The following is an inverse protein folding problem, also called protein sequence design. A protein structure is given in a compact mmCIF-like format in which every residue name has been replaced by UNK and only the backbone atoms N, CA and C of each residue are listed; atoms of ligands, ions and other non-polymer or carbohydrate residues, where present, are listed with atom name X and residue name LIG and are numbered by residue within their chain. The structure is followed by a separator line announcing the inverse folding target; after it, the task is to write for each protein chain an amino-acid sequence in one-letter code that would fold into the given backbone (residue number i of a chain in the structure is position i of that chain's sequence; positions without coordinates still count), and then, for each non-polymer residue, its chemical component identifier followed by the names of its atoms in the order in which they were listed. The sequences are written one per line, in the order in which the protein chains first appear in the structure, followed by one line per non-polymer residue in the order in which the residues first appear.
data_IF_927421737678
#
_entry.id   IF_927421737678
#
_cell.length_a   1.000
_cell.length_b   1.000
_cell.length_c   1.000
_cell.angle_alpha   90.00
_cell.angle_beta   90.00
_cell.angle_gamma   90.00
#
_symmetry.space_group_name_H-M   'P 1'
#
loop_
_entity.id
_entity.type
_entity.pdbx_description
1 polymer ?
#
# COMPACT_ATOMS: atom_id res chain seq x y z
N UNK A 1 59.79 30.95 32.01
CA UNK A 1 59.65 30.32 32.71
C UNK A 1 57.91 29.91 33.82
N UNK A 2 58.17 28.72 33.43
CA UNK A 2 56.81 28.59 33.63
C UNK A 2 55.58 28.02 33.78
N UNK A 3 54.90 26.96 32.80
CA UNK A 3 53.52 27.12 32.33
C UNK A 3 52.48 26.63 33.60
N UNK A 4 51.29 27.18 32.86
CA UNK A 4 50.24 25.81 33.43
C UNK A 4 48.62 26.74 32.93
N UNK A 5 48.04 25.91 31.89
CA UNK A 5 46.98 25.71 31.62
C UNK A 5 45.82 25.16 32.89
N UNK A 6 44.92 26.20 32.47
CA UNK A 6 43.34 25.62 33.29
C UNK A 6 42.12 26.70 32.88
N UNK A 7 40.96 26.44 32.04
CA UNK A 7 40.13 25.35 31.97
C UNK A 7 40.00 25.18 31.11
N UNK A 8 39.71 23.81 30.37
CA UNK A 8 38.86 23.03 29.38
C UNK A 8 37.59 23.10 29.94
N UNK A 9 36.64 22.37 28.99
CA UNK A 9 36.69 21.95 27.62
C UNK A 9 35.37 22.39 26.63
N UNK A 10 36.01 22.55 25.55
CA UNK A 10 35.76 22.22 24.14
C UNK A 10 34.21 20.84 24.16
N UNK A 11 33.37 21.15 24.07
CA UNK A 11 32.59 19.39 23.37
C UNK A 11 32.81 19.39 21.91
N UNK A 12 34.26 18.59 21.73
CA UNK A 12 34.70 17.58 20.77
C UNK A 12 34.49 15.91 21.32
N UNK A 13 33.79 15.16 20.52
CA UNK A 13 34.32 13.93 20.63
C UNK A 13 33.11 12.76 21.09
N UNK A 14 32.24 12.55 20.93
CA UNK A 14 32.32 10.66 20.86
C UNK A 14 30.88 10.23 19.76
N UNK A 15 31.31 10.14 18.83
CA UNK A 15 30.66 9.23 17.87
C UNK A 15 31.69 8.48 17.31
N UNK A 16 33.09 7.78 17.27
CA UNK A 16 33.35 7.13 16.82
C UNK A 16 33.67 5.69 18.19
N UNK A 17 32.82 4.60 17.79
CA UNK A 17 32.78 3.26 18.33
C UNK A 17 32.15 2.14 17.59
N UNK A 18 33.51 1.41 17.04
CA UNK A 18 33.24 -0.08 16.57
C UNK A 18 32.33 -0.57 15.49
N UNK A 19 32.66 -0.34 13.95
CA UNK A 19 32.90 -1.30 13.24
C UNK A 19 33.76 -2.40 13.37
N UNK A 20 32.95 -3.17 13.42
CA UNK A 20 33.62 -4.59 13.34
C UNK A 20 34.25 -4.74 12.01
N UNK A 21 35.96 -4.77 11.71
CA UNK A 21 36.67 -5.52 10.42
C UNK A 21 36.43 -6.53 10.37
N UNK A 22 35.36 -6.88 9.62
CA UNK A 22 35.55 -8.66 9.31
C UNK A 22 35.13 -8.16 7.88
N UNK A 23 36.33 -8.66 7.02
CA UNK A 23 36.36 -8.79 5.69
C UNK A 23 35.43 -10.41 5.39
N UNK A 24 34.17 -9.89 5.75
CA UNK A 24 33.45 -11.51 4.83
C UNK A 24 32.50 -10.96 3.93
N UNK A 25 32.26 -11.63 3.03
CA UNK A 25 31.60 -11.47 2.02
C UNK A 25 30.73 -10.94 2.00
N UNK A 26 30.25 -9.26 2.00
CA UNK A 26 29.10 -8.36 2.20
C UNK A 26 28.46 -8.20 0.77
N UNK A 27 28.76 -9.68 -0.34
CA UNK A 27 27.82 -9.17 -1.63
C UNK A 27 26.62 -9.94 -1.62
N UNK A 28 25.84 -10.39 -0.22
CA UNK A 28 24.37 -10.74 -0.14
C UNK A 28 23.85 -10.61 0.75
N UNK A 29 23.70 -10.11 1.43
CA UNK A 29 23.12 -9.36 2.81
C UNK A 29 22.36 -8.01 2.87
N UNK A 30 21.51 -8.22 2.78
CA UNK A 30 20.71 -6.55 2.70
C UNK A 30 20.84 -5.73 3.96
N UNK A 31 20.61 -4.86 3.94
CA UNK A 31 20.73 -3.87 5.03
C UNK A 31 19.43 -3.95 5.96
N UNK A 32 19.47 -4.58 7.08
CA UNK A 32 17.91 -4.81 7.72
C UNK A 32 18.16 -2.69 8.39
N UNK A 33 16.89 -1.91 7.72
CA UNK A 33 16.89 -0.82 7.92
C UNK A 33 15.58 -0.76 9.12
N UNK A 34 15.20 0.09 9.78
CA UNK A 34 13.72 0.68 10.64
C UNK A 34 13.22 1.91 10.30
N UNK A 35 12.64 1.61 9.27
CA UNK A 35 12.05 2.66 8.57
C UNK A 35 11.23 3.92 9.39
N UNK A 36 11.10 4.56 10.10
CA UNK A 36 10.05 5.61 10.40
C UNK A 36 9.22 6.04 9.37
N UNK A 37 7.86 5.43 9.41
CA UNK A 37 6.56 6.20 8.61
C UNK A 37 6.61 7.73 8.29
N UNK A 38 6.66 7.65 6.88
CA UNK A 38 6.31 8.93 6.54
C UNK A 38 5.29 9.67 6.68
N UNK A 39 5.10 10.70 6.90
CA UNK A 39 3.59 11.70 6.85
C UNK A 39 2.46 11.36 5.69
N UNK A 40 3.31 10.63 4.40
CA UNK A 40 2.45 10.36 3.41
C UNK A 40 2.02 9.03 3.49
N UNK A 41 2.90 8.26 4.30
CA UNK A 41 2.29 6.72 4.54
C UNK A 41 1.43 6.90 5.74
N UNK A 42 1.56 7.65 6.79
CA UNK A 42 0.52 7.52 7.69
C UNK A 42 -1.17 8.21 6.73
N UNK A 43 -0.59 9.51 6.07
CA UNK A 43 -2.81 10.17 5.62
C UNK A 43 -2.98 8.61 4.32
N UNK A 44 -1.91 8.42 3.78
CA UNK A 44 -2.46 6.75 3.05
C UNK A 44 -3.18 5.81 3.88
N UNK A 45 -2.75 5.36 5.00
CA UNK A 45 -3.15 4.75 5.88
C UNK A 45 -4.15 5.01 6.51
N UNK A 46 -4.45 6.20 6.50
CA UNK A 46 -6.06 6.80 7.25
C UNK A 46 -6.74 6.94 6.11
N UNK A 47 -6.55 7.43 5.20
CA UNK A 47 -7.37 7.50 4.05
C UNK A 47 -7.69 5.83 3.52
N UNK A 48 -7.05 5.03 3.59
CA UNK A 48 -7.35 3.34 3.21
C UNK A 48 -8.47 3.26 4.32
N UNK A 49 -8.20 3.34 5.69
CA UNK A 49 -8.76 2.90 6.60
C UNK A 49 -10.15 3.31 6.96
N UNK A 50 -10.36 4.82 6.17
CA UNK A 50 -11.74 5.36 5.77
C UNK A 50 -12.20 4.70 4.58
N UNK A 51 -11.14 4.34 3.38
CA UNK A 51 -12.31 3.49 2.59
C UNK A 51 -12.74 2.11 3.07
N UNK A 52 -12.26 1.14 3.93
CA UNK A 52 -12.28 -0.09 4.70
C UNK A 52 -13.67 0.57 5.65
N UNK A 53 -13.45 1.59 6.31
CA UNK A 53 -14.85 1.08 6.82
C UNK A 53 -16.11 2.07 6.10
N UNK A 54 -15.89 2.13 5.19
CA UNK A 54 -16.63 2.62 4.07
C UNK A 54 -17.53 1.36 3.94
N UNK A 55 -16.44 0.82 2.98
CA UNK A 55 -16.68 -0.28 2.28
C UNK A 55 -17.79 -1.21 3.57
N UNK A 56 -17.05 -1.64 4.63
CA UNK A 56 -18.07 -2.14 5.59
C UNK A 56 -19.67 -1.74 6.00
N UNK A 57 -19.44 -0.28 6.03
CA UNK A 57 -20.50 0.61 6.20
C UNK A 57 -21.74 0.05 5.23
N UNK A 58 -21.09 -0.28 3.91
CA UNK A 58 -21.61 -0.18 2.28
C UNK A 58 -22.38 -1.41 2.43
N UNK A 59 -21.66 -2.75 2.59
CA UNK A 59 -22.20 -4.27 2.74
C UNK A 59 -23.04 -4.13 3.65
N UNK A 60 -22.43 -3.60 4.91
CA UNK A 60 -23.59 -3.73 5.82
C UNK A 60 -24.95 -2.73 6.16
N UNK A 61 -25.16 -2.04 5.37
CA UNK A 61 -26.45 -1.09 4.43
C UNK A 61 -27.27 -1.72 3.56
N UNK A 62 -26.43 -2.40 2.62
CA UNK A 62 -26.82 -3.54 1.81
C UNK A 62 -27.46 -4.78 2.10
N UNK A 63 -27.04 -5.41 3.12
CA UNK A 63 -27.47 -6.29 3.59
C UNK A 63 -28.64 -6.28 4.18
N UNK A 64 -29.19 -5.28 4.82
CA UNK A 64 -30.24 -5.05 5.34
C UNK A 64 -31.62 -4.26 4.54
N UNK A 65 -31.16 -3.74 3.47
CA UNK A 65 -32.06 -3.16 1.79
C UNK A 65 -31.99 -3.68 0.81
N UNK A 66 -30.97 -4.78 0.73
CA UNK A 66 -31.03 -5.68 -1.09
C UNK A 66 -31.69 -6.66 -0.67
N UNK A 67 -32.40 -7.10 -1.64
CA UNK A 67 -33.27 -8.48 -2.05
C UNK A 67 -31.93 -9.56 -1.56
N UNK A 68 -32.64 -10.81 -2.14
CA UNK A 68 -31.60 -11.90 -1.67
C UNK A 68 -30.86 -12.04 -2.84
N UNK A 69 -31.05 -11.76 -4.21
CA UNK A 69 -30.44 -11.81 -5.77
C UNK A 69 -29.93 -10.33 -5.88
N UNK A 70 -29.01 -10.52 -5.95
CA UNK A 70 -28.12 -8.86 -6.63
C UNK A 70 -27.24 -9.37 -7.44
N UNK A 71 -27.00 -8.38 -8.96
CA UNK A 71 -25.94 -8.61 -9.95
C UNK A 71 -24.40 -8.68 -8.96
N UNK A 72 -23.34 -10.12 -9.64
CA UNK A 72 -22.11 -10.15 -8.71
C UNK A 72 -21.21 -10.62 -9.77
N UNK A 73 -21.87 -10.23 -11.29
CA UNK A 73 -20.41 -10.16 -12.18
C UNK A 73 -20.77 -9.16 -13.34
N UNK A 74 -19.79 -8.32 -13.99
CA UNK A 74 -19.75 -7.37 -15.23
C UNK A 74 -19.32 -7.97 -16.16
N UNK A 75 -19.75 -8.01 -17.36
CA UNK A 75 -19.51 -8.15 -18.81
C UNK A 75 -18.17 -6.77 -18.63
N UNK A 76 -17.24 -7.06 -19.87
CA UNK A 76 -16.46 -5.82 -20.30
C UNK A 76 -17.23 -4.71 -20.68
N UNK A 77 -18.18 -4.71 -21.25
CA UNK A 77 -19.20 -3.76 -21.61
C UNK A 77 -19.81 -2.56 -19.89
N UNK A 78 -19.26 -3.58 -19.36
CA UNK A 78 -20.27 -2.34 -18.02
C UNK A 78 -21.42 -3.70 -17.45
N UNK A 79 -21.81 -4.19 -17.86
CA UNK A 79 -23.72 -4.46 -18.28
C UNK A 79 -23.13 -6.03 -17.38
N UNK A 80 -24.37 -6.19 -16.16
CA UNK A 80 -24.44 -7.18 -15.55
C UNK A 80 -24.81 -8.91 -16.26
N UNK A 81 -23.67 -9.36 -16.17
CA UNK A 81 -24.48 -10.86 -16.84
C UNK A 81 -24.20 -11.84 -15.98
N UNK A 82 -24.06 -11.67 -14.83
CA UNK A 82 -24.31 -13.14 -13.54
C UNK A 82 -24.82 -12.22 -12.13
N UNK A 83 -25.56 -12.90 -11.83
CA UNK A 83 -26.41 -12.57 -10.33
C UNK A 83 -26.07 -13.84 -9.46
N UNK A 84 -26.35 -13.26 -7.90
CA UNK A 84 -25.95 -14.14 -7.20
C UNK A 84 -26.44 -13.60 -5.69
N UNK A 85 -26.07 -14.87 -4.98
CA UNK A 85 -26.60 -14.13 -3.58
C UNK A 85 -26.21 -13.50 -2.75
N UNK A 86 -26.79 -12.32 -1.83
CA UNK A 86 -26.60 -10.93 -1.54
C UNK A 86 -25.29 -11.06 -0.12
N UNK A 87 -25.07 -12.60 -0.05
CA UNK A 87 -23.79 -12.88 0.73
C UNK A 87 -22.72 -12.65 0.46
N UNK A 88 -22.17 -12.55 -1.02
CA UNK A 88 -21.29 -11.88 -2.34
C UNK A 88 -20.73 -10.70 -1.27
N UNK A 89 -21.95 -9.54 -0.68
CA UNK A 89 -21.77 -8.28 0.06
C UNK A 89 -20.20 -8.22 0.69
N UNK A 90 -20.45 -9.83 1.56
CA UNK A 90 -19.11 -9.73 2.27
C UNK A 90 -17.45 -10.24 1.67
N UNK A 91 -17.96 -10.80 0.52
CA UNK A 91 -16.14 -10.94 0.04
C UNK A 91 -15.80 -9.21 -0.22
N UNK A 92 -15.48 -8.94 -0.72
CA UNK A 92 -15.46 -7.28 -1.05
C UNK A 92 -14.48 -6.95 0.69
N UNK A 93 -15.55 -6.51 1.11
CA UNK A 93 -14.83 -6.14 2.58
C UNK A 93 -14.07 -7.14 3.40
N UNK A 94 -14.29 -8.21 3.32
CA UNK A 94 -12.97 -9.84 3.58
C UNK A 94 -11.72 -9.44 2.87
N UNK A 95 -11.66 -9.18 1.80
CA UNK A 95 -10.64 -9.12 1.19
C UNK A 95 -9.92 -8.01 1.31
N UNK A 96 -10.57 -6.72 1.15
CA UNK A 96 -10.12 -5.50 1.52
C UNK A 96 -9.49 -5.11 2.71
N UNK A 97 -9.99 -6.44 3.92
CA UNK A 97 -9.36 -5.89 5.04
C UNK A 97 -7.93 -7.06 4.96
N UNK A 98 -8.30 -8.19 4.60
CA UNK A 98 -7.15 -9.02 4.00
C UNK A 98 -6.42 -8.40 3.43
N UNK A 99 -5.80 -7.63 2.24
CA UNK A 99 -5.11 -6.46 1.61
C UNK A 99 -4.53 -5.75 2.91
N UNK A 100 -5.79 -4.81 3.00
CA UNK A 100 -4.96 -3.79 4.00
C UNK A 100 -4.51 -4.31 4.94
N UNK A 101 -4.44 -5.11 5.67
CA UNK A 101 -3.60 -6.25 6.78
C UNK A 101 -2.28 -6.47 5.80
N UNK A 102 -2.12 -7.36 4.97
CA UNK A 102 -0.92 -8.18 5.03
C UNK A 102 -0.41 -7.04 4.18
N UNK A 103 -0.50 -5.98 3.13
CA UNK A 103 -0.03 -5.03 3.11
C UNK A 103 0.83 -3.70 3.87
N UNK A 104 0.06 -3.66 4.95
CA UNK A 104 0.15 -2.75 6.32
C UNK A 104 1.42 -4.13 6.75
N UNK A 105 1.63 -5.15 6.86
CA UNK A 105 2.34 -6.13 7.79
C UNK A 105 3.63 -6.16 6.89
N UNK A 106 3.55 -6.39 5.71
CA UNK A 106 4.85 -7.03 4.82
C UNK A 106 5.79 -5.49 4.52
N UNK A 107 4.85 -4.26 4.60
CA UNK A 107 5.39 -2.97 4.85
C UNK A 107 6.88 -2.62 5.90
N UNK A 108 6.73 -3.49 7.51
CA UNK A 108 7.40 -3.37 8.14
C UNK A 108 8.82 -3.92 7.70
N UNK A 109 8.62 -5.12 6.54
CA UNK A 109 9.81 -5.99 6.57
C UNK A 109 10.16 -5.60 4.69
N UNK A 110 11.06 -4.64 4.53
CA UNK A 110 11.13 -4.13 2.75
C UNK A 110 12.59 -4.65 2.64
N UNK A 111 13.31 -5.28 3.40
CA UNK A 111 14.50 -5.94 3.16
C UNK A 111 14.33 -7.64 2.15
N UNK A 112 13.01 -7.53 2.61
CA UNK A 112 12.54 -9.43 2.23
C UNK A 112 11.84 -9.12 0.26
N UNK A 113 11.76 -7.88 0.32
CA UNK A 113 11.01 -7.43 -1.48
C UNK A 113 11.84 -7.84 -2.51
N UNK A 114 11.15 -8.31 -3.68
CA UNK A 114 12.17 -8.13 -4.75
C UNK A 114 12.15 -6.85 -5.12
N UNK A 115 13.11 -6.49 -5.95
CA UNK A 115 13.77 -5.44 -6.18
C UNK A 115 14.47 -5.25 -7.34
N UNK A 116 13.58 -4.25 -8.50
CA UNK A 116 14.07 -4.35 -9.31
C UNK A 116 15.41 -3.61 -9.94
N UNK A 117 16.39 -3.17 -8.41
CA UNK A 117 17.32 -2.72 -8.81
C UNK A 117 18.37 -3.43 -7.70
N UNK A 118 19.58 -3.70 -8.04
CA UNK A 118 20.46 -4.32 -6.62
C UNK A 118 20.14 -3.27 -5.94
N UNK A 119 20.28 -3.41 -4.72
CA UNK A 119 20.70 -2.81 -3.07
C UNK A 119 21.78 -2.78 -2.46
N UNK A 120 22.11 -2.06 -2.48
CA UNK A 120 23.75 -1.73 -1.41
C UNK A 120 23.04 -0.76 -0.45
N UNK A 121 24.35 -0.86 0.51
CA UNK A 121 23.88 0.40 1.14
C UNK A 121 23.80 1.68 1.54
N UNK A 122 24.25 2.28 0.13
CA UNK A 122 24.15 3.76 0.01
C UNK A 122 22.47 3.83 -0.76
N UNK A 123 21.82 2.94 -1.44
CA UNK A 123 20.46 3.05 -2.14
C UNK A 123 19.27 2.53 -1.26
N UNK A 124 19.73 1.31 -0.03
CA UNK A 124 18.89 0.86 0.40
C UNK A 124 17.79 1.43 0.96
N UNK A 125 18.33 2.64 1.78
CA UNK A 125 17.10 3.20 2.63
C UNK A 125 16.23 4.48 1.45
N UNK A 126 16.58 4.35 0.32
CA UNK A 126 15.63 5.33 -0.86
C UNK A 126 14.81 4.20 -1.39
N UNK A 127 15.64 2.71 -1.56
CA UNK A 127 14.95 1.21 -2.34
C UNK A 127 13.69 1.08 -1.40
N UNK A 128 13.40 0.77 0.14
CA UNK A 128 12.57 0.86 1.09
C UNK A 128 11.47 1.63 0.83
N UNK A 129 11.99 2.93 1.01
CA UNK A 129 11.05 3.89 0.78
C UNK A 129 10.14 4.30 -0.01
N UNK A 130 10.74 4.07 -1.61
CA UNK A 130 10.05 4.05 -2.74
C UNK A 130 9.11 2.97 -2.45
N UNK A 131 9.50 1.36 -2.39
CA UNK A 131 8.96 -0.05 -1.99
C UNK A 131 8.13 0.23 -1.15
N UNK A 132 8.08 0.97 -0.17
CA UNK A 132 7.14 0.77 0.94
C UNK A 132 5.88 1.85 0.39
N UNK A 133 5.85 2.80 -0.32
CA UNK A 133 4.97 4.26 -0.52
C UNK A 133 4.52 3.63 -1.84
N UNK A 134 5.06 2.44 -2.94
CA UNK A 134 4.01 1.87 -3.63
C UNK A 134 3.10 1.21 -2.83
N UNK A 135 3.28 0.55 -2.11
CA UNK A 135 2.68 -0.51 -1.31
C UNK A 135 1.31 0.19 -0.63
N UNK A 136 1.69 1.46 0.01
CA UNK A 136 0.56 2.11 0.98
C UNK A 136 -0.51 2.64 -0.28
N UNK A 137 -0.15 3.76 -1.41
CA UNK A 137 -0.18 3.70 -2.94
C UNK A 137 -1.48 2.73 -3.14
N UNK A 138 -1.15 1.37 -3.58
CA UNK A 138 -1.79 0.04 -4.08
C UNK A 138 -2.71 -0.38 -3.02
N UNK A 139 -2.38 -0.08 -1.52
CA UNK A 139 -3.05 -0.65 -0.53
C UNK A 139 -4.66 0.49 -0.61
N UNK A 140 -4.16 1.76 -0.80
CA UNK A 140 -5.54 2.63 -0.56
C UNK A 140 -6.26 2.85 -1.74
N UNK A 141 -5.36 2.21 -3.16
CA UNK A 141 -6.27 2.22 -4.54
C UNK A 141 -7.45 0.94 -4.45
N UNK A 142 -6.72 -0.24 -3.75
CA UNK A 142 -7.47 -1.65 -3.70
C UNK A 142 -8.92 -1.35 -2.93
N UNK A 143 -8.43 -0.92 -1.47
CA UNK A 143 -9.46 -0.44 -0.74
C UNK A 143 -10.70 0.56 -1.06
N UNK A 144 -10.66 1.69 -2.30
CA UNK A 144 -11.41 2.13 -2.41
C UNK A 144 -12.13 1.75 -4.04
N UNK A 145 -11.21 0.79 -4.62
CA UNK A 145 -11.76 0.65 -5.98
C UNK A 145 -12.93 -0.89 -5.41
N UNK A 146 -12.55 -1.43 -4.30
CA UNK A 146 -13.34 -2.31 -3.83
C UNK A 146 -14.76 -1.49 -3.05
N UNK A 147 -14.43 -0.44 -2.25
CA UNK A 147 -15.69 0.82 -1.95
C UNK A 147 -16.68 1.03 -3.20
N UNK A 148 -15.83 1.32 -4.18
CA UNK A 148 -16.40 1.78 -5.15
C UNK A 148 -17.22 0.93 -5.75
N UNK A 149 -17.07 -0.35 -6.30
CA UNK A 149 -17.72 -1.57 -6.41
C UNK A 149 -18.88 -2.00 -5.94
N UNK A 150 -18.51 -2.20 -4.46
CA UNK A 150 -19.39 -2.44 -3.59
C UNK A 150 -20.63 -1.39 -3.31
N UNK A 151 -20.41 -0.29 -3.47
CA UNK A 151 -21.53 0.94 -4.04
C UNK A 151 -22.03 0.72 -4.98
N UNK A 152 -21.96 0.10 -5.88
CA UNK A 152 -22.17 0.22 -7.59
C UNK A 152 -22.97 -0.77 -7.52
N UNK A 153 -22.46 -1.71 -6.41
CA UNK A 153 -23.49 -3.40 -6.68
C UNK A 153 -25.32 -2.84 -5.57
N UNK A 154 -24.79 -2.09 -4.87
CA UNK A 154 -25.52 -1.58 -4.25
C UNK A 154 -26.96 -0.30 -5.08
N UNK A 155 -26.30 0.68 -5.54
CA UNK A 155 -26.81 1.11 -6.53
C UNK A 155 -27.72 0.75 -7.66
N UNK A 156 -26.72 -0.53 -8.04
CA UNK A 156 -27.29 -0.99 -9.38
C UNK A 156 -28.75 -1.67 -9.34
N UNK A 157 -28.10 -2.48 -8.21
CA UNK A 157 -29.38 -3.59 -7.49
C UNK A 157 -30.65 -3.43 -7.81
N UNK A 158 -31.26 -2.61 -7.79
CA UNK A 158 -32.30 -1.86 -7.59
C UNK A 158 -32.73 -1.16 -9.05
N UNK A 159 -31.84 -0.92 -10.26
CA UNK A 159 -32.28 -1.01 -11.77
C UNK A 159 -32.61 -1.99 -12.60
N UNK A 160 -33.54 -1.31 -13.58
CA UNK A 160 -34.00 -2.43 -14.09
C UNK A 160 -32.86 -2.91 -15.25
N UNK A 161 -31.78 -2.26 -15.44
CA UNK A 161 -30.60 -2.62 -16.37
C UNK A 161 -29.10 -2.52 -15.73
N UNK A 162 -28.61 -3.20 -15.24
CA UNK A 162 -27.80 -2.49 -14.19
C UNK A 162 -26.33 -2.59 -15.27
N UNK A 163 -26.10 -1.88 -14.82
CA UNK A 163 -24.88 -1.31 -16.08
C UNK A 163 -23.29 -0.48 -15.08
N UNK A 164 -22.64 -1.31 -14.61
CA UNK A 164 -21.21 -0.46 -14.14
C UNK A 164 -20.59 0.54 -14.83
N UNK A 165 -20.58 0.60 -16.61
CA UNK A 165 -19.85 1.66 -17.48
C UNK A 165 -18.71 0.85 -17.71
N UNK A 166 -18.36 0.83 -19.32
CA UNK A 166 -17.97 0.82 -20.38
C UNK A 166 -15.86 1.04 -19.43
N UNK A 167 -16.32 2.33 -19.17
CA UNK A 167 -15.17 2.99 -18.57
C UNK A 167 -14.13 2.66 -17.38
N UNK A 168 -14.96 2.10 -16.54
CA UNK A 168 -14.61 1.41 -14.89
C UNK A 168 -13.30 0.67 -14.94
N UNK A 169 -13.72 -0.22 -16.16
CA UNK A 169 -12.28 -1.09 -16.25
C UNK A 169 -10.97 -0.37 -16.56
N UNK A 170 -11.03 -0.01 -17.40
CA UNK A 170 -9.47 0.82 -18.26
C UNK A 170 -9.06 1.84 -17.40
N UNK A 171 -10.36 2.80 -16.80
CA UNK A 171 -10.24 3.59 -15.95
C UNK A 171 -9.34 2.84 -14.32
N UNK A 172 -9.63 1.55 -13.89
CA UNK A 172 -9.25 1.21 -12.66
C UNK A 172 -7.83 0.60 -12.87
N UNK A 173 -7.66 0.18 -13.83
CA UNK A 173 -6.33 -0.09 -14.74
C UNK A 173 -4.89 0.71 -14.77
N UNK A 174 -5.77 1.59 -15.32
CA UNK A 174 -4.33 3.04 -15.52
C UNK A 174 -4.30 3.59 -14.29
N UNK A 175 -4.88 3.27 -12.90
CA UNK A 175 -4.68 3.89 -12.06
C UNK A 175 -3.78 3.48 -11.52
N UNK A 176 -3.92 1.75 -11.15
CA UNK A 176 -3.30 0.39 -10.88
C UNK A 176 -1.80 0.56 -11.10
N UNK A 177 -1.43 0.44 -12.56
CA UNK A 177 -0.59 0.22 -13.62
C UNK A 177 0.06 1.64 -13.77
N UNK A 178 -0.35 2.73 -13.54
CA UNK A 178 0.10 4.11 -13.48
C UNK A 178 0.73 4.29 -11.98
N UNK A 179 0.24 3.48 -10.95
CA UNK A 179 1.12 3.87 -9.53
C UNK A 179 2.66 2.81 -9.70
N UNK A 180 1.93 1.84 -10.46
CA UNK A 180 3.29 1.04 -9.87
C UNK A 180 4.34 1.11 -11.09
N UNK A 181 3.72 1.64 -12.35
CA UNK A 181 4.90 2.60 -13.01
C UNK A 181 5.33 3.68 -12.70
N UNK A 182 4.87 4.69 -12.24
CA UNK A 182 5.71 5.62 -11.76
C UNK A 182 6.42 5.34 -10.22
N UNK A 183 6.14 4.12 -9.97
CA UNK A 183 7.23 4.16 -8.43
C UNK A 183 8.13 2.89 -9.01
N UNK A 184 7.70 2.61 -9.86
CA UNK A 184 9.10 1.27 -10.71
C UNK A 184 10.02 2.29 -11.61
N UNK A 185 9.45 3.39 -12.25
CA UNK A 185 10.49 4.67 -12.25
C UNK A 185 11.37 5.26 -11.37
N UNK A 186 10.81 5.78 -10.59
CA UNK A 186 11.19 6.32 -9.29
C UNK A 186 12.65 5.09 -8.74
N UNK A 187 12.14 3.86 -8.62
CA UNK A 187 13.17 2.78 -8.31
C UNK A 187 14.05 3.01 -9.45
N UNK A 188 14.01 3.07 -10.63
CA UNK A 188 15.02 3.07 -11.34
C UNK A 188 15.95 4.35 -11.89
N UNK A 189 15.43 5.72 -11.26
CA UNK A 189 15.99 6.68 -11.01
C UNK A 189 16.86 6.84 -9.80
N UNK A 190 16.92 6.16 -8.77
CA UNK A 190 17.04 6.06 -7.50
C UNK A 190 18.54 4.93 -7.36
N UNK A 191 19.21 4.63 -8.11
CA UNK A 191 19.86 3.16 -8.37
C UNK A 191 21.35 3.65 -7.57
#
# INVERSE_FOLDING_TARGET
MVDVSSHLPACKDKLQTNYPTKTTNMSRYRPVLLIAQSSQAQILNLIALAGLVALFGIAIHAWFTLPDTIPIHFGFDGQANGWGSKKNLWLLPIVGLAIYGLLTFISRYPHTFNYAVKITEQNALQQYKIACSMLNWLKTEMVWIFAYIEWQIFYLATTANPNLGIWFLPVSLIIVFGTIGYWLSQSFLAR
#
